data_IF_521467296251
#
_entry.id   IF_521467296251
#
_cell.length_a   1.000
_cell.length_b   1.000
_cell.length_c   1.000
_cell.angle_alpha   90.00
_cell.angle_beta   90.00
_cell.angle_gamma   90.00
#
_symmetry.space_group_name_H-M   'P 1'
#
loop_
_entity.id
_entity.type
_entity.pdbx_description
1 polymer ?
#
# COMPACT_ATOMS: atom_id res chain seq x y z
N UNK A 1 -16.72 -15.86 21.05
CA UNK A 1 -16.77 -16.47 19.59
C UNK A 1 -15.83 -15.18 18.80
N UNK A 2 -14.79 -15.30 18.63
CA UNK A 2 -13.86 -14.46 18.20
C UNK A 2 -14.76 -14.14 16.73
N UNK A 3 -14.27 -12.35 16.80
CA UNK A 3 -14.85 -11.82 14.96
C UNK A 3 -13.57 -10.60 14.79
N UNK A 4 -13.62 -10.92 13.42
CA UNK A 4 -13.01 -10.22 12.48
C UNK A 4 -12.95 -8.68 12.16
N UNK A 5 -11.87 -8.22 13.07
CA UNK A 5 -12.34 -6.23 12.98
C UNK A 5 -11.52 -6.15 11.39
N UNK A 6 -9.96 -6.29 11.67
CA UNK A 6 -9.05 -5.46 10.97
C UNK A 6 -8.38 -6.30 9.84
N UNK A 7 -7.59 -6.62 8.82
CA UNK A 7 -6.79 -6.64 8.27
C UNK A 7 -6.08 -5.84 7.63
N UNK A 8 -4.45 -5.97 7.95
CA UNK A 8 -3.49 -5.43 7.50
C UNK A 8 -2.36 -6.00 7.01
N UNK A 9 -2.06 -5.62 4.78
CA UNK A 9 -0.89 -6.21 4.49
C UNK A 9 0.18 -5.28 4.20
N UNK A 10 1.13 -5.67 4.27
CA UNK A 10 2.13 -5.33 3.64
C UNK A 10 3.15 -5.81 2.51
N UNK A 11 3.24 -5.31 1.31
CA UNK A 11 4.66 -6.13 0.66
C UNK A 11 4.24 -7.61 0.89
N UNK A 12 3.57 -8.28 0.78
CA UNK A 12 2.77 -9.33 0.60
C UNK A 12 2.10 -9.68 -0.60
N UNK A 13 2.45 -10.49 -1.86
CA UNK A 13 1.92 -10.89 -3.11
C UNK A 13 2.16 -9.34 -3.78
N UNK A 14 0.68 -9.17 -4.56
CA UNK A 14 0.06 -8.00 -5.58
C UNK A 14 0.59 -6.65 -4.73
N UNK A 15 0.23 -6.91 -3.04
CA UNK A 15 0.29 -5.60 -1.86
C UNK A 15 1.70 -4.88 -1.85
N UNK A 16 1.90 -3.95 -2.42
CA UNK A 16 3.22 -3.53 -2.49
C UNK A 16 3.09 -2.68 -1.32
N UNK A 17 1.75 -1.44 -1.09
CA UNK A 17 1.76 -0.71 0.14
C UNK A 17 1.27 -1.65 1.02
N UNK A 18 0.87 -0.73 2.52
CA UNK A 18 0.37 -0.84 3.20
C UNK A 18 -1.14 -1.03 2.80
N UNK A 19 -1.57 -1.51 2.90
CA UNK A 19 -3.21 -2.39 2.42
C UNK A 19 -4.18 -2.10 4.24
N UNK A 20 -5.00 -1.45 4.25
CA UNK A 20 -5.99 -1.25 5.49
C UNK A 20 -7.35 -1.84 5.03
N UNK A 21 -7.84 -3.60 5.43
CA UNK A 21 -9.42 -3.92 5.44
C UNK A 21 -10.27 -4.04 6.70
N UNK A 22 -10.75 -2.69 7.10
CA UNK A 22 -11.73 -2.61 8.50
C UNK A 22 -13.07 -3.97 7.93
N UNK A 23 -13.60 -4.78 8.56
CA UNK A 23 -14.39 -5.77 8.96
C UNK A 23 -15.52 -4.74 9.85
N UNK A 24 -16.82 -5.21 9.87
CA UNK A 24 -17.86 -4.93 11.04
C UNK A 24 -17.70 -6.18 11.80
N UNK A 25 -17.25 -7.43 11.49
CA UNK A 25 -17.34 -8.79 12.49
C UNK A 25 -19.08 -8.83 12.41
N UNK A 26 -19.91 -8.45 11.53
CA UNK A 26 -21.14 -8.75 11.74
C UNK A 26 -21.71 -8.44 10.28
N UNK A 27 -22.48 -9.92 9.87
CA UNK A 27 -22.87 -9.60 8.90
C UNK A 27 -21.88 -11.09 7.56
N UNK A 28 -22.24 -10.61 6.57
CA UNK A 28 -21.68 -11.27 5.52
C UNK A 28 -20.67 -10.05 4.52
N UNK A 29 -19.41 -9.91 4.61
CA UNK A 29 -18.34 -8.86 3.53
C UNK A 29 -17.93 -9.83 2.42
N UNK A 30 -18.36 -9.15 1.32
CA UNK A 30 -18.36 -9.29 -0.20
C UNK A 30 -16.68 -8.69 -0.93
N UNK A 31 -15.90 -9.32 -0.96
CA UNK A 31 -14.64 -8.64 -1.89
C UNK A 31 -14.54 -8.59 -3.13
N UNK A 32 -15.10 -7.67 -4.20
CA UNK A 32 -15.35 -7.82 -5.46
C UNK A 32 -14.32 -7.13 -6.04
N UNK A 33 -14.27 -7.43 -7.42
CA UNK A 33 -12.92 -6.44 -8.24
C UNK A 33 -12.60 -7.42 -9.60
N UNK A 34 -11.92 -6.64 -10.47
CA UNK A 34 -11.12 -7.51 -12.05
C UNK A 34 -10.74 -8.36 -11.63
N UNK A 35 -9.99 -8.63 -12.85
CA UNK A 35 -9.11 -10.17 -12.75
C UNK A 35 -7.79 -9.42 -13.24
N UNK A 36 -7.12 -10.10 -11.91
CA UNK A 36 -5.88 -9.58 -11.32
C UNK A 36 -5.83 -8.19 -10.10
N UNK A 37 -6.80 -8.01 -9.50
CA UNK A 37 -6.42 -7.14 -8.78
C UNK A 37 -5.99 -7.88 -8.14
N UNK A 38 -5.55 -8.95 -7.21
CA UNK A 38 -5.04 -8.99 -6.09
C UNK A 38 -6.37 -9.70 -5.02
N UNK A 39 -7.64 -10.10 -5.25
CA UNK A 39 -8.77 -10.12 -4.47
C UNK A 39 -8.30 -11.49 -3.58
N UNK A 40 -7.66 -12.92 -4.75
CA UNK A 40 -7.67 -14.02 -4.16
C UNK A 40 -6.32 -14.08 -3.32
N UNK A 41 -5.50 -13.27 -3.40
CA UNK A 41 -4.17 -13.11 -2.28
C UNK A 41 -4.81 -12.27 -0.92
N UNK A 42 -5.69 -11.80 -0.72
CA UNK A 42 -6.59 -11.56 0.16
C UNK A 42 -6.67 -12.71 1.34
N UNK A 43 -7.47 -13.53 0.74
CA UNK A 43 -7.52 -15.02 1.24
C UNK A 43 -6.13 -15.55 1.44
N UNK A 44 -5.06 -15.88 0.78
CA UNK A 44 -4.05 -15.96 1.02
C UNK A 44 -3.22 -15.47 1.87
N UNK A 45 -3.39 -14.02 2.26
CA UNK A 45 -3.09 -13.23 3.28
C UNK A 45 -3.46 -13.93 4.82
N UNK A 46 -5.18 -14.00 4.63
CA UNK A 46 -5.83 -14.39 6.08
C UNK A 46 -5.23 -16.00 6.32
N UNK A 47 -4.73 -16.93 5.27
CA UNK A 47 -4.40 -18.26 5.65
C UNK A 47 -2.81 -18.30 5.82
N UNK A 48 -2.65 -17.31 5.61
CA UNK A 48 -0.72 -17.00 5.95
C UNK A 48 -0.94 -16.60 7.65
N UNK A 49 -1.82 -15.79 7.65
CA UNK A 49 -1.28 -15.03 8.95
C UNK A 49 -2.40 -16.19 9.95
N UNK A 50 -3.02 -16.76 9.71
CA UNK A 50 -3.11 -18.09 10.57
C UNK A 50 -2.65 -19.25 10.87
N UNK A 51 -1.23 -19.45 9.74
CA UNK A 51 -0.33 -20.27 10.15
C UNK A 51 0.08 -21.39 8.63
N UNK A 52 -1.02 -21.14 7.61
CA UNK A 52 -0.44 -21.66 6.82
C UNK A 52 1.71 -21.48 5.72
N UNK A 53 1.95 -22.51 6.35
CA UNK A 53 3.43 -23.03 6.28
C UNK A 53 3.81 -23.54 4.15
N UNK A 54 2.47 -23.88 4.15
CA UNK A 54 2.83 -24.29 2.40
C UNK A 54 2.92 -23.57 1.25
N UNK A 55 3.80 -23.20 0.39
CA UNK A 55 3.83 -22.56 -0.86
C UNK A 55 2.35 -22.73 -1.57
N UNK A 56 2.60 -23.78 -1.74
CA UNK A 56 1.74 -24.92 -2.72
C UNK A 56 0.02 -24.21 -2.27
N UNK A 57 -0.31 -24.26 -0.93
CA UNK A 57 -1.87 -23.80 -0.38
C UNK A 57 -1.63 -22.55 -0.48
N UNK A 58 -0.89 -21.09 -0.30
CA UNK A 58 -0.28 -20.08 -0.80
C UNK A 58 -0.52 -20.17 -2.56
N UNK A 59 -0.32 -20.79 -2.62
CA UNK A 59 -0.50 -20.80 -4.78
C UNK A 59 0.92 -20.26 -5.19
N UNK A 60 1.81 -19.89 -4.40
CA UNK A 60 3.26 -19.98 -4.53
C UNK A 60 4.33 -21.48 -5.23
N UNK A 61 5.23 -21.01 -5.55
CA UNK A 61 6.06 -22.34 -5.93
C UNK A 61 7.16 -22.07 -4.47
N UNK A 62 7.39 -21.37 -4.30
CA UNK A 62 8.78 -21.09 -3.02
C UNK A 62 7.92 -20.33 -2.02
N UNK A 63 8.22 -20.60 -0.66
CA UNK A 63 7.86 -19.61 0.68
C UNK A 63 8.34 -18.03 0.29
N UNK A 64 9.28 -18.04 -0.85
CA UNK A 64 9.56 -16.75 -0.85
C UNK A 64 8.84 -16.08 -1.49
N UNK A 65 8.00 -16.48 -2.41
CA UNK A 65 7.25 -15.94 -3.56
C UNK A 65 6.04 -15.39 -2.54
N UNK A 66 6.21 -15.19 -1.53
CA UNK A 66 4.78 -14.33 -0.55
C UNK A 66 5.29 -12.64 -0.43
N UNK A 67 6.57 -12.47 -0.43
CA UNK A 67 7.11 -11.17 -0.76
C UNK A 67 6.63 -10.95 -1.68
N UNK A 68 6.43 -9.43 -2.19
CA UNK A 68 6.11 -8.70 -3.46
C UNK A 68 7.35 -8.97 -3.88
N UNK A 69 7.45 -9.61 -5.56
CA UNK A 69 8.79 -9.65 -6.28
C UNK A 69 9.02 -8.24 -7.13
N UNK A 70 8.39 -7.51 -6.84
CA UNK A 70 8.47 -6.00 -7.60
C UNK A 70 7.06 -6.36 -9.15
N UNK A 71 7.16 -4.77 -9.97
CA UNK A 71 6.50 -4.81 -11.08
C UNK A 71 7.36 -4.09 -12.03
N UNK A 72 7.01 -3.75 -13.15
CA UNK A 72 8.12 -2.67 -14.62
C UNK A 72 8.31 -1.21 -13.11
N UNK A 73 7.14 -1.22 -12.34
CA UNK A 73 7.26 0.61 -12.34
C UNK A 73 7.25 0.10 -10.90
N UNK A 74 7.14 -0.79 -10.14
CA UNK A 74 7.80 -0.90 -8.76
C UNK A 74 9.02 -2.13 -7.87
N UNK A 75 9.62 -1.20 -7.27
CA UNK A 75 11.09 -2.19 -7.09
C UNK A 75 10.17 -3.50 -6.32
N UNK A 76 10.81 -4.74 -6.19
CA UNK A 76 10.60 -5.75 -4.77
C UNK A 76 10.32 -5.41 -3.37
N UNK A 77 9.56 -5.79 -2.72
CA UNK A 77 9.86 -5.46 -1.16
C UNK A 77 10.75 -6.57 -0.73
N UNK A 78 11.50 -5.91 0.08
CA UNK A 78 12.42 -6.95 0.89
C UNK A 78 11.95 -7.93 1.87
N UNK A 79 10.68 -7.64 2.30
CA UNK A 79 9.41 -8.12 3.67
C UNK A 79 7.96 -8.14 3.41
N UNK A 80 7.53 -8.92 3.80
CA UNK A 80 6.37 -9.04 3.76
C UNK A 80 5.55 -9.45 5.22
N UNK A 81 4.70 -8.92 5.93
CA UNK A 81 3.82 -8.37 6.77
C UNK A 81 2.29 -8.64 6.59
N UNK A 82 1.55 -9.45 7.45
CA UNK A 82 0.31 -9.51 7.55
C UNK A 82 -0.11 -9.53 9.09
N UNK A 83 -0.87 -8.44 9.65
CA UNK A 83 -1.73 -8.45 10.88
C UNK A 83 -3.64 -8.62 10.27
N UNK A 84 -3.62 -9.79 11.25
CA UNK A 84 -4.78 -9.97 11.95
C UNK A 84 -5.39 -9.49 12.82
N UNK A 85 -6.46 -8.60 13.13
CA UNK A 85 -7.03 -8.16 14.66
C UNK A 85 -8.38 -8.78 14.88
N UNK A 86 -8.27 -9.91 15.47
CA UNK A 86 -9.60 -10.49 15.96
C UNK A 86 -10.20 -9.60 17.44
N UNK A 87 -11.77 -9.43 17.42
CA UNK A 87 -11.67 -8.94 18.37
C UNK A 87 -13.41 -9.97 19.13
N UNK A 88 -12.71 -10.19 20.38
CA UNK A 88 -14.12 -10.85 21.32
C UNK A 88 -14.99 -10.19 21.47
N UNK A 89 -16.52 -10.07 21.01
CA UNK A 89 -17.45 -9.21 21.79
C UNK A 89 -18.16 -9.60 23.00
N UNK A 90 -17.92 -10.69 23.91
CA UNK A 90 -18.12 -10.98 24.62
C UNK A 90 -17.42 -10.10 26.13
N UNK A 91 -15.79 -9.63 25.65
CA UNK A 91 -15.28 -9.13 26.52
C UNK A 91 -14.64 -7.58 26.01
N UNK A 92 -15.07 -7.35 24.95
CA UNK A 92 -14.66 -6.24 24.23
C UNK A 92 -15.90 -5.06 24.00
N UNK A 93 -16.30 -4.54 25.25
CA UNK A 93 -17.73 -3.12 25.00
C UNK A 93 -16.78 -1.86 24.43
N UNK A 94 -15.91 -1.51 24.00
CA UNK A 94 -15.53 -0.14 22.94
C UNK A 94 -16.66 -0.09 22.60
N UNK A 95 -16.81 1.63 22.14
CA UNK A 95 -17.49 2.27 21.17
C UNK A 95 -17.09 1.34 19.43
N UNK A 96 -16.04 1.11 19.30
CA UNK A 96 -15.85 0.42 17.94
C UNK A 96 -16.25 -0.98 18.10
N UNK A 97 -17.06 -1.59 19.37
CA UNK A 97 -16.98 -3.20 19.13
C UNK A 97 -18.59 -2.96 18.22
N UNK A 98 -19.47 -2.71 18.11
CA UNK A 98 -20.90 -2.42 17.37
C UNK A 98 -21.14 -1.17 16.46
N UNK A 99 -19.99 -0.45 16.63
CA UNK A 99 -20.07 0.60 15.60
C UNK A 99 -19.97 0.36 13.60
N UNK A 100 -20.73 0.11 13.46
CA UNK A 100 -20.63 -0.09 11.67
C UNK A 100 -19.56 0.24 11.08
N UNK A 101 -18.29 0.25 10.57
CA UNK A 101 -17.79 0.15 9.80
C UNK A 101 -17.83 1.38 8.77
N UNK A 102 -17.20 2.78 9.25
CA UNK A 102 -17.78 4.09 8.24
C UNK A 102 -17.42 3.74 6.76
N UNK A 103 -18.11 3.91 6.05
CA UNK A 103 -18.79 3.25 4.82
C UNK A 103 -17.24 4.37 3.94
N UNK A 104 -16.16 4.09 4.04
CA UNK A 104 -15.31 5.03 3.07
C UNK A 104 -15.34 4.50 1.69
N UNK A 105 -16.47 4.75 0.68
CA UNK A 105 -16.71 5.14 -0.25
C UNK A 105 -15.38 6.14 -0.85
N UNK A 106 -14.59 5.25 -1.58
CA UNK A 106 -13.71 5.92 -2.61
C UNK A 106 -14.05 5.99 -3.80
N UNK A 107 -15.00 7.09 -4.10
CA UNK A 107 -15.34 7.26 -5.50
C UNK A 107 -14.44 7.83 -6.38
N UNK A 108 -13.10 6.91 -6.41
CA UNK A 108 -12.77 7.61 -7.82
C UNK A 108 -13.38 7.27 -9.26
N UNK A 109 -14.49 6.96 -9.16
CA UNK A 109 -15.34 7.10 -10.43
C UNK A 109 -16.07 8.35 -10.90
N UNK A 110 -15.71 9.26 -11.86
CA UNK A 110 -16.24 9.86 -12.21
C UNK A 110 -17.15 10.10 -12.54
N UNK A 111 -17.86 11.03 -12.10
CA UNK A 111 -19.64 10.98 -12.49
C UNK A 111 -20.11 10.71 -13.89
N UNK A 112 -19.38 10.93 -14.61
CA UNK A 112 -19.50 10.86 -15.81
C UNK A 112 -20.01 9.39 -16.42
N UNK A 113 -19.69 8.27 -15.73
CA UNK A 113 -19.31 6.82 -16.01
C UNK A 113 -20.54 5.97 -15.86
N UNK A 114 -21.82 6.22 -16.82
CA UNK A 114 -22.82 5.48 -17.07
C UNK A 114 -22.19 4.39 -18.02
N UNK A 115 -21.04 5.00 -18.85
CA UNK A 115 -20.52 4.07 -19.63
C UNK A 115 -18.86 3.34 -19.29
N UNK A 116 -18.55 2.75 -18.25
CA UNK A 116 -17.02 2.89 -18.07
C UNK A 116 -16.35 2.10 -18.71
N UNK A 117 -15.65 3.49 -19.99
CA UNK A 117 -15.27 2.90 -21.37
C UNK A 117 -13.18 2.59 -20.98
N UNK A 118 -13.11 1.07 -20.68
CA UNK A 118 -11.76 0.64 -20.62
C UNK A 118 -11.05 1.26 -21.51
N UNK A 119 -11.23 1.17 -22.82
CA UNK A 119 -10.11 1.64 -23.99
C UNK A 119 -9.81 2.87 -23.80
N UNK A 120 -11.29 4.09 -23.17
CA UNK A 120 -10.75 5.55 -23.47
C UNK A 120 -10.12 6.07 -21.81
N UNK A 121 -9.85 5.26 -21.10
CA UNK A 121 -9.63 5.49 -20.13
C UNK A 121 -7.60 5.20 -20.60
N UNK A 122 -7.69 3.91 -21.38
CA UNK A 122 -6.11 3.46 -21.40
C UNK A 122 -5.78 4.64 -22.37
N UNK A 123 -6.17 4.61 -23.64
CA UNK A 123 -6.34 5.87 -24.31
C UNK A 123 -5.66 7.62 -23.98
N UNK A 124 -6.69 8.16 -22.76
CA UNK A 124 -5.91 9.16 -22.05
C UNK A 124 -4.65 8.83 -21.41
N UNK A 125 -4.52 7.90 -20.59
CA UNK A 125 -3.19 7.25 -19.53
C UNK A 125 -2.04 7.46 -21.17
N UNK A 126 -2.16 6.48 -21.89
CA UNK A 126 -1.25 7.15 -22.83
C UNK A 126 -0.72 7.71 -23.62
N UNK A 127 -1.81 8.81 -23.68
CA UNK A 127 -1.60 10.32 -24.35
C UNK A 127 -0.78 11.14 -23.66
N UNK A 128 -1.29 10.82 -22.07
CA UNK A 128 -0.37 11.38 -20.76
C UNK A 128 0.60 10.99 -20.68
N UNK A 129 0.95 10.13 -20.85
CA UNK A 129 2.29 9.31 -20.57
C UNK A 129 3.13 9.80 -21.78
N UNK A 130 2.84 9.65 -23.52
CA UNK A 130 3.30 10.36 -24.10
C UNK A 130 3.94 11.51 -24.66
N UNK A 131 2.55 12.75 -23.89
CA UNK A 131 3.22 14.03 -23.87
C UNK A 131 3.95 14.32 -22.78
N UNK A 132 3.92 13.52 -21.10
CA UNK A 132 4.96 13.59 -20.39
C UNK A 132 6.58 12.81 -20.79
N UNK A 133 6.32 12.22 -21.76
CA UNK A 133 7.72 11.57 -22.83
C UNK A 133 8.24 12.82 -23.50
N UNK A 134 7.11 13.47 -23.86
CA UNK A 134 7.66 14.52 -24.97
C UNK A 134 8.21 15.68 -24.48
N UNK A 135 7.74 16.17 -23.21
CA UNK A 135 7.94 16.80 -22.35
C UNK A 135 9.34 17.05 -21.80
N UNK A 136 9.69 15.52 -21.44
CA UNK A 136 10.67 14.80 -20.79
C UNK A 136 12.14 14.63 -21.85
N UNK A 137 11.91 14.99 -22.98
CA UNK A 137 13.01 15.36 -23.90
C UNK A 137 14.03 16.23 -23.78
N UNK A 138 15.51 15.51 -23.28
CA UNK A 138 15.83 16.79 -23.11
C UNK A 138 17.07 17.28 -24.57
N UNK A 139 16.86 18.34 -25.57
CA UNK A 139 17.60 18.63 -26.70
C UNK A 139 17.07 18.17 -28.05
N UNK A 140 16.76 19.14 -28.62
CA UNK A 140 17.09 19.12 -30.14
C UNK A 140 18.36 20.20 -29.95
N UNK A 141 19.62 19.64 -30.22
CA UNK A 141 20.12 20.96 -30.61
C UNK A 141 20.58 21.44 -32.04
N UNK A 142 19.82 22.27 -32.34
CA UNK A 142 19.99 23.25 -33.31
C UNK A 142 20.94 23.91 -33.08
N UNK A 143 22.37 23.78 -34.07
CA UNK A 143 23.54 24.44 -34.17
C UNK A 143 23.34 25.56 -34.30
N UNK A 144 23.57 26.91 -33.58
CA UNK A 144 24.47 28.14 -33.92
C UNK A 144 24.68 29.07 -32.87
N UNK A 145 25.82 29.47 -32.59
CA UNK A 145 26.76 30.42 -32.03
C UNK A 145 26.88 30.62 -30.68
N UNK A 146 27.99 30.76 -30.41
CA UNK A 146 28.80 30.72 -28.55
C UNK A 146 28.28 32.26 -28.33
N UNK A 147 27.37 32.53 -27.15
CA UNK A 147 28.99 33.85 -26.69
C UNK A 147 29.06 32.98 -25.18
N UNK A 148 29.80 34.53 -24.76
CA UNK A 148 30.83 33.70 -23.67
C UNK A 148 30.13 34.78 -22.24
N UNK A 149 30.48 33.64 -20.93
CA UNK A 149 31.02 34.42 -19.77
C UNK A 149 30.12 35.70 -18.84
N UNK A 150 29.70 35.01 -17.97
CA UNK A 150 30.41 35.75 -16.41
C UNK A 150 30.06 35.13 -14.98
N UNK A 151 31.23 34.73 -14.33
CA UNK A 151 31.51 34.34 -13.30
C UNK A 151 31.42 35.61 -12.27
N UNK A 152 30.84 35.24 -11.05
CA UNK A 152 30.78 35.95 -9.71
C UNK A 152 30.85 35.61 -8.36
N UNK A 153 32.02 35.08 -8.48
CA UNK A 153 32.22 35.27 -7.00
C UNK A 153 31.38 34.69 -5.53
N UNK A 154 32.29 33.60 -4.14
CA UNK A 154 32.26 33.00 -3.38
C UNK A 154 31.82 34.54 -2.02
N UNK A 155 30.78 33.99 -1.17
CA UNK A 155 30.93 34.34 0.23
C UNK A 155 30.53 33.61 1.38
N UNK A 156 31.60 33.07 1.70
CA UNK A 156 31.24 32.08 2.98
C UNK A 156 30.93 32.90 4.05
N UNK A 157 30.61 32.84 5.04
CA UNK A 157 30.38 32.56 6.46
C UNK A 157 29.22 31.87 7.59
N UNK A 158 30.05 30.43 8.33
CA UNK A 158 29.92 30.50 9.07
C UNK A 158 28.82 30.36 10.25
N UNK A 159 28.79 28.90 10.70
CA UNK A 159 28.13 28.54 11.98
C UNK A 159 27.11 28.62 13.02
N UNK A 160 26.80 27.29 13.07
CA UNK A 160 24.87 27.32 14.03
C UNK A 160 24.96 25.96 14.20
N UNK A 161 25.58 25.59 14.92
CA UNK A 161 24.99 24.11 15.58
C UNK A 161 23.83 23.66 16.45
N UNK A 162 22.30 23.19 16.13
CA UNK A 162 21.44 23.08 17.34
C UNK A 162 20.95 21.69 16.76
N UNK A 163 21.05 20.30 17.70
CA UNK A 163 20.68 19.88 17.43
C UNK A 163 18.80 19.34 18.51
N UNK A 164 17.97 18.95 17.33
CA UNK A 164 16.44 19.21 18.24
C UNK A 164 15.93 18.44 17.26
N UNK A 165 15.89 16.83 16.91
CA UNK A 165 14.95 16.25 17.15
C UNK A 165 13.83 16.43 17.81
N UNK A 166 11.86 16.39 17.47
CA UNK A 166 11.17 16.20 18.07
C UNK A 166 10.81 15.46 17.08
N UNK A 167 9.59 14.32 17.21
CA UNK A 167 9.05 13.64 18.41
C UNK A 167 8.45 12.21 18.01
N UNK A 168 8.72 11.39 18.33
CA UNK A 168 8.13 9.51 18.55
C UNK A 168 6.56 10.35 18.80
N UNK A 169 5.97 10.25 17.78
CA UNK A 169 4.57 10.04 17.81
C UNK A 169 3.72 8.52 18.22
N UNK A 170 4.17 8.55 19.31
CA UNK A 170 3.43 7.74 20.21
C UNK A 170 1.57 7.70 20.61
N UNK A 171 1.39 7.56 19.16
CA UNK A 171 -0.16 7.36 19.42
C UNK A 171 -0.51 5.83 20.17
N UNK A 172 -0.52 6.23 21.27
CA UNK A 172 -0.99 4.70 22.29
C UNK A 172 -2.18 5.06 22.67
N UNK A 173 -3.41 4.71 21.62
CA UNK A 173 -4.75 4.53 21.78
C UNK A 173 -4.25 2.28 22.15
N UNK A 174 -3.73 2.34 23.47
CA UNK A 174 -3.86 0.84 23.65
C UNK A 174 -4.81 0.53 24.33
N UNK A 175 -6.25 0.52 23.42
CA UNK A 175 -7.15 0.30 23.96
C UNK A 175 -7.43 -1.23 24.82
N UNK A 176 -7.51 -1.01 25.91
CA UNK A 176 -6.91 -2.29 26.61
C UNK A 176 -8.48 -3.15 27.10
N UNK A 177 -9.02 -4.07 25.85
CA UNK A 177 -9.77 -5.25 25.92
C UNK A 177 -8.91 -6.23 25.13
N UNK A 178 -9.31 -7.63 24.93
CA UNK A 178 -8.56 -8.96 24.84
C UNK A 178 -9.05 -8.88 23.31
N UNK A 179 -8.54 -7.85 22.79
CA UNK A 179 -8.23 -7.68 21.24
C UNK A 179 -7.16 -9.20 20.62
N UNK A 180 -6.65 -10.04 20.22
CA UNK A 180 -6.10 -10.99 19.33
C UNK A 180 -5.67 -10.40 18.48
N UNK A 181 -4.41 -10.22 18.31
CA UNK A 181 -3.67 -9.85 17.06
C UNK A 181 -2.63 -11.14 16.74
N UNK A 182 -2.94 -11.40 15.55
CA UNK A 182 -1.84 -12.44 14.90
C UNK A 182 -1.39 -11.74 14.26
N UNK A 183 -0.11 -11.96 14.09
CA UNK A 183 0.80 -10.84 13.02
C UNK A 183 2.18 -12.07 12.90
N UNK A 184 1.96 -12.11 11.32
CA UNK A 184 3.28 -12.75 10.42
C UNK A 184 4.02 -11.89 9.64
N UNK A 185 5.54 -12.12 9.99
CA UNK A 185 6.32 -11.40 9.26
C UNK A 185 7.04 -12.28 8.37
N UNK A 186 7.84 -11.85 6.98
CA UNK A 186 8.79 -12.77 6.18
C UNK A 186 9.56 -11.78 5.68
N UNK A 187 11.29 -11.92 6.28
CA UNK A 187 12.37 -11.31 5.42
C UNK A 187 12.94 -12.21 4.64
N UNK A 188 13.24 -11.58 3.21
CA UNK A 188 14.10 -12.00 2.74
C UNK A 188 15.89 -11.31 2.88
N UNK A 189 16.48 -12.94 3.19
CA UNK A 189 17.52 -12.98 3.57
C UNK A 189 18.35 -13.19 2.40
N UNK A 190 19.53 -11.63 2.43
CA UNK A 190 20.72 -11.89 1.22
C UNK A 190 21.47 -13.13 1.41
#
# INVERSE_FOLDING_TARGET
MLKLKKLQILGFKSFCDRTELKFHGDGVAAIIGPNGCGKSNIADAISWVLGEQSAKSLRGARMEDVIFAGTRDRQPTGMAEVSLTLLDPEVYQGPDASEPTEIVIQDDMPESAEHWDEAEVRAKAAEETERLVEEAQPGVIEEGVAEEIEEVSAGEDGLGSEDAGPRVVEGSNNVVGPQVVLKIRRRKFN
#
